data_IF_318890032837
#
_entry.id   IF_318890032837
#
_cell.length_a   1.000
_cell.length_b   1.000
_cell.length_c   1.000
_cell.angle_alpha   90.00
_cell.angle_beta   90.00
_cell.angle_gamma   90.00
#
_symmetry.space_group_name_H-M   'P 1'
#
loop_
_entity.id
_entity.type
_entity.pdbx_description
1 polymer ?
#
# COMPACT_ATOMS: atom_id res chain seq x y z
N UNK A 1 -1.30 17.76 -9.09
CA UNK A 1 -1.96 16.19 -9.06
C UNK A 1 -3.37 16.18 -8.96
N UNK A 2 -3.82 15.44 -9.09
CA UNK A 2 -5.24 14.77 -8.85
C UNK A 2 -5.50 15.05 -7.17
N UNK A 3 -6.62 15.69 -6.58
CA UNK A 3 -6.63 15.56 -5.19
C UNK A 3 -7.34 14.28 -4.97
N UNK A 4 -6.98 13.01 -3.61
CA UNK A 4 -7.45 11.91 -3.70
C UNK A 4 -8.94 12.31 -2.58
N UNK A 5 -9.81 11.19 -3.25
CA UNK A 5 -10.93 11.38 -2.81
C UNK A 5 -11.06 11.82 -1.59
N UNK A 6 -12.21 11.83 -0.99
CA UNK A 6 -12.98 12.31 0.41
C UNK A 6 -12.56 11.10 1.23
N UNK A 7 -12.00 11.14 2.80
CA UNK A 7 -12.20 10.03 3.49
C UNK A 7 -13.01 9.73 3.62
N UNK A 8 -13.11 8.20 4.04
CA UNK A 8 -14.70 7.11 4.72
C UNK A 8 -15.73 6.90 3.33
N UNK A 9 -15.33 7.58 1.92
CA UNK A 9 -16.14 7.48 0.62
C UNK A 9 -15.60 5.89 0.09
N UNK A 10 -16.90 5.64 -0.69
CA UNK A 10 -16.67 4.18 -1.27
C UNK A 10 -15.50 4.74 -2.51
N UNK A 11 -15.82 6.06 -2.70
CA UNK A 11 -14.40 6.28 -4.24
C UNK A 11 -13.34 6.32 -3.76
N UNK A 12 -13.20 7.07 -2.44
CA UNK A 12 -11.57 6.73 -1.73
C UNK A 12 -11.51 5.15 -1.31
N UNK A 13 -12.11 4.19 -1.28
CA UNK A 13 -11.35 2.76 -0.80
C UNK A 13 -11.04 2.10 -2.28
N UNK A 14 -12.01 2.71 -2.92
CA UNK A 14 -11.63 2.14 -4.50
C UNK A 14 -10.32 2.68 -5.53
N UNK A 15 -10.05 4.03 -4.80
CA UNK A 15 -9.00 4.46 -5.36
C UNK A 15 -7.56 4.01 -4.28
N UNK A 16 -8.07 3.62 -2.87
CA UNK A 16 -6.84 3.10 -2.24
C UNK A 16 -6.38 1.86 -2.55
N UNK A 17 -7.75 1.01 -2.83
CA UNK A 17 -7.53 -0.65 -3.74
C UNK A 17 -6.57 -0.48 -4.95
N UNK A 18 -6.69 0.43 -5.67
CA UNK A 18 -6.03 0.30 -6.72
C UNK A 18 -4.70 0.57 -6.82
N UNK A 19 -4.32 1.61 -5.48
CA UNK A 19 -2.61 1.78 -5.23
C UNK A 19 -2.20 0.63 -4.53
N UNK A 20 -3.17 0.16 -3.83
CA UNK A 20 -2.43 -1.20 -3.43
C UNK A 20 -1.91 -2.25 -4.16
N UNK A 21 -2.64 -2.87 -5.56
CA UNK A 21 -2.83 -3.77 -6.23
C UNK A 21 -1.11 -3.02 -6.63
N UNK A 22 -1.31 -1.80 -7.47
CA UNK A 22 -0.08 -1.26 -8.01
C UNK A 22 1.21 -1.80 -6.98
N UNK A 23 0.96 -1.29 -5.58
CA UNK A 23 1.91 -1.90 -5.22
C UNK A 23 2.38 -3.32 -4.29
N UNK A 24 1.61 -4.00 -4.47
CA UNK A 24 1.54 -4.99 -4.60
C UNK A 24 2.36 -5.62 -6.29
N UNK A 25 1.78 -5.44 -7.18
CA UNK A 25 3.01 -5.59 -8.46
C UNK A 25 3.98 -5.35 -8.63
N UNK A 26 4.70 -4.05 -7.79
CA UNK A 26 5.65 -3.89 -7.44
C UNK A 26 6.54 -4.62 -6.15
N UNK A 27 5.79 -4.99 -5.60
CA UNK A 27 6.65 -6.12 -4.54
C UNK A 27 6.64 -7.12 -5.04
N UNK A 28 6.00 -8.00 -6.08
CA UNK A 28 6.25 -9.27 -6.44
C UNK A 28 7.51 -9.08 -8.04
N UNK A 29 7.16 -7.81 -8.80
CA UNK A 29 8.73 -7.49 -9.59
C UNK A 29 10.36 -7.65 -8.94
N UNK A 30 9.81 -6.76 -7.81
CA UNK A 30 11.12 -6.60 -6.90
C UNK A 30 11.77 -7.93 -6.01
N UNK A 31 10.70 -8.84 -6.05
CA UNK A 31 11.14 -10.70 -5.67
C UNK A 31 11.03 -10.60 -4.40
N UNK A 32 10.25 -9.47 -3.70
CA UNK A 32 10.31 -9.75 -1.76
C UNK A 32 8.78 -9.76 -1.34
N UNK A 33 7.65 -10.15 -1.83
CA UNK A 33 6.33 -10.55 -1.95
C UNK A 33 6.24 -11.56 -1.11
N UNK A 34 7.48 -12.55 -0.87
CA UNK A 34 6.62 -13.31 0.13
C UNK A 34 7.06 -13.06 1.46
N UNK A 35 8.15 -11.74 1.74
CA UNK A 35 8.82 -11.27 2.99
C UNK A 35 7.81 -11.30 3.86
N UNK A 36 7.60 -11.91 5.01
CA UNK A 36 6.93 -11.97 5.96
C UNK A 36 6.36 -10.71 6.65
N UNK A 37 7.16 -9.74 6.45
CA UNK A 37 6.90 -8.18 7.14
C UNK A 37 6.50 -7.12 5.95
N UNK A 38 6.58 -7.76 4.44
CA UNK A 38 5.72 -7.58 3.66
C UNK A 38 4.18 -7.83 3.76
N UNK A 39 4.20 -8.87 3.77
CA UNK A 39 2.86 -9.58 3.94
C UNK A 39 1.69 -9.48 4.81
N UNK A 40 2.34 -8.77 5.77
CA UNK A 40 1.77 -8.22 7.15
C UNK A 40 1.70 -6.63 7.02
N UNK A 41 2.26 -6.26 5.98
CA UNK A 41 1.82 -4.73 5.51
C UNK A 41 0.92 -4.62 4.98
N UNK A 42 0.99 -5.59 4.10
CA UNK A 42 -0.28 -5.35 3.38
C UNK A 42 -1.72 -5.78 3.57
N UNK A 43 -1.53 -6.80 4.92
CA UNK A 43 -3.00 -7.31 5.16
C UNK A 43 -3.31 -6.11 6.44
N UNK A 44 -2.72 -5.33 6.94
CA UNK A 44 -2.77 -4.32 7.41
C UNK A 44 -3.56 -2.86 7.35
N UNK A 45 -2.85 -2.68 5.59
CA UNK A 45 -3.55 -1.35 4.31
C UNK A 45 -4.28 -2.04 4.16
N UNK A 46 -4.92 -3.28 3.84
CA UNK A 46 -6.61 -3.64 3.69
C UNK A 46 -7.13 -3.53 4.58
N UNK A 47 -7.05 -3.52 6.01
CA UNK A 47 -8.27 -3.61 6.89
C UNK A 47 -7.93 -1.33 7.08
N UNK A 48 -7.62 -0.77 6.76
CA UNK A 48 -7.04 0.55 6.65
C UNK A 48 -7.46 1.34 5.85
N UNK A 49 -8.13 0.61 4.29
CA UNK A 49 -8.48 1.40 3.17
C UNK A 49 -9.52 2.37 3.72
N UNK A 50 -9.95 3.51 2.68
CA UNK A 50 -10.52 4.48 3.02
C UNK A 50 -10.23 5.59 4.29
N UNK A 51 -8.78 5.76 4.88
CA UNK A 51 -8.56 6.24 6.27
C UNK A 51 -7.61 6.94 5.98
N UNK A 52 -7.51 7.84 6.90
CA UNK A 52 -5.92 8.33 6.38
C UNK A 52 -4.54 7.35 6.80
N UNK A 53 -5.13 6.40 7.97
CA UNK A 53 -3.61 5.79 8.47
C UNK A 53 -3.29 5.06 7.00
N UNK A 54 -4.37 4.47 5.90
CA UNK A 54 -3.92 3.98 4.95
C UNK A 54 -2.96 4.69 4.43
N UNK A 55 -2.85 6.08 4.09
CA UNK A 55 -1.60 7.09 3.21
C UNK A 55 -0.64 6.50 4.24
N UNK A 56 -0.59 6.73 5.97
CA UNK A 56 0.37 6.82 6.66
C UNK A 56 1.24 5.23 6.42
N UNK A 57 0.64 4.46 6.51
CA UNK A 57 1.04 2.88 6.38
C UNK A 57 1.02 2.84 5.31
N UNK A 58 0.84 3.11 3.60
CA UNK A 58 1.10 3.18 2.52
C UNK A 58 2.80 3.54 2.29
N UNK A 59 3.21 4.91 2.80
CA UNK A 59 4.64 4.96 2.45
C UNK A 59 5.26 4.75 3.26
N UNK A 60 5.04 4.21 3.91
CA UNK A 60 6.15 2.98 5.31
C UNK A 60 6.23 1.63 4.07
N UNK A 61 5.01 1.45 3.62
CA UNK A 61 5.52 0.30 3.35
C UNK A 61 6.03 0.64 1.80
N UNK A 62 6.05 1.38 1.34
CA UNK A 62 6.58 1.94 -0.02
C UNK A 62 8.05 2.05 0.02
N UNK A 63 8.31 3.10 1.08
CA UNK A 63 9.77 2.93 1.55
C UNK A 63 10.62 1.98 1.72
N UNK A 64 9.70 0.85 3.05
CA UNK A 64 10.57 -0.57 3.43
C UNK A 64 10.55 -1.71 1.97
N UNK A 65 9.95 -1.18 0.99
CA UNK A 65 9.98 -2.34 -0.25
C UNK A 65 11.65 -1.47 -1.23
N UNK A 66 11.18 -0.28 -0.74
CA UNK A 66 12.53 0.13 -1.92
C UNK A 66 14.14 -0.05 -0.86
N UNK A 67 13.80 -0.33 0.54
CA UNK A 67 15.11 -0.89 1.20
C UNK A 67 15.54 -2.15 1.18
N UNK A 68 14.39 -2.88 1.22
CA UNK A 68 14.74 -4.46 0.79
C UNK A 68 15.20 -4.75 -0.65
N UNK A 69 14.75 -4.06 -1.86
CA UNK A 69 15.40 -4.43 -3.22
C UNK A 69 17.37 -3.72 -2.96
N UNK A 70 17.52 -3.15 -2.35
CA UNK A 70 18.80 -2.10 -2.13
C UNK A 70 19.95 -3.57 -1.64
N UNK A 71 19.02 -4.49 -0.50
CA UNK A 71 20.09 -5.29 -0.11
C UNK A 71 20.37 -6.67 -0.89
#
# INVERSE_FOLDING_TARGET
>A
MIEPPLLHTEERQEYDIMDLELLGKIAIELGVHNHPAVKRSFERLVDSVGTKRFAEDYCALQKFLMKLHHQ
#
